data_IF_082102462434
#
_entry.id   IF_082102462434
#
_cell.length_a   1.000
_cell.length_b   1.000
_cell.length_c   1.000
_cell.angle_alpha   90.00
_cell.angle_beta   90.00
_cell.angle_gamma   90.00
#
_symmetry.space_group_name_H-M   'P 1'
#
loop_
_entity.id
_entity.type
_entity.pdbx_description
1 polymer ?
#
# COMPACT_ATOMS: atom_id res chain seq x y z
N UNK A 1 -54.75 32.75 -2.59
CA UNK A 1 -54.27 34.13 -3.00
C UNK A 1 -52.67 34.33 -2.86
N UNK A 2 -52.37 33.44 -1.83
CA UNK A 2 -51.17 33.33 -0.88
C UNK A 2 -49.92 31.95 -1.81
N UNK A 3 -50.22 31.16 -2.80
CA UNK A 3 -48.98 30.86 -3.63
C UNK A 3 -48.24 31.75 -4.54
N UNK A 4 -48.21 32.40 -5.58
CA UNK A 4 -48.13 33.19 -6.09
C UNK A 4 -46.99 33.79 -5.63
N UNK A 5 -46.81 34.00 -4.45
CA UNK A 5 -45.69 34.72 -3.37
C UNK A 5 -44.72 33.94 -3.23
N UNK A 6 -45.27 32.85 -2.81
CA UNK A 6 -43.76 31.91 -2.48
C UNK A 6 -43.32 31.32 -3.75
N UNK A 7 -44.05 30.98 -5.22
CA UNK A 7 -43.58 30.92 -6.36
C UNK A 7 -42.58 31.91 -6.29
N UNK A 8 -43.37 33.31 -6.35
CA UNK A 8 -42.01 34.44 -7.09
C UNK A 8 -40.89 34.55 -6.03
N UNK A 9 -40.58 34.36 -4.85
CA UNK A 9 -39.69 34.49 -3.68
C UNK A 9 -38.71 32.85 -3.82
N UNK A 10 -39.55 31.76 -4.21
CA UNK A 10 -38.29 30.62 -4.29
C UNK A 10 -37.97 30.88 -5.88
N UNK A 11 -38.33 31.45 -7.20
CA UNK A 11 -37.86 32.03 -8.07
C UNK A 11 -36.62 33.07 -7.95
N UNK A 12 -36.74 34.26 -7.24
CA UNK A 12 -36.14 35.16 -7.14
C UNK A 12 -34.92 34.74 -6.27
N UNK A 13 -34.95 33.47 -5.30
CA UNK A 13 -33.86 33.19 -4.78
C UNK A 13 -33.05 31.88 -5.49
N UNK A 14 -34.44 30.93 -6.13
CA UNK A 14 -33.17 30.36 -7.82
C UNK A 14 -32.82 31.41 -8.58
N UNK A 15 -33.02 32.33 -8.49
CA UNK A 15 -32.07 33.71 -9.79
C UNK A 15 -31.14 34.42 -8.90
N UNK A 16 -30.90 34.74 -7.73
CA UNK A 16 -29.97 34.74 -6.66
C UNK A 16 -28.94 33.48 -6.64
N UNK A 17 -29.00 32.16 -6.46
CA UNK A 17 -28.13 31.07 -7.06
C UNK A 17 -27.59 31.18 -7.98
N UNK A 18 -28.36 31.83 -9.03
CA UNK A 18 -27.15 32.45 -10.37
C UNK A 18 -26.21 32.83 -10.04
N UNK A 19 -25.49 32.60 -9.06
CA UNK A 19 -24.30 33.43 -7.85
C UNK A 19 -23.62 33.11 -9.78
N UNK A 20 -23.03 34.20 -9.89
CA UNK A 20 -21.64 34.29 -11.33
C UNK A 20 -21.35 32.43 -11.42
N UNK A 21 -21.14 31.44 -12.03
CA UNK A 21 -20.56 30.85 -12.22
C UNK A 21 -19.09 31.24 -12.59
N UNK A 22 -18.17 32.06 -11.48
CA UNK A 22 -17.10 32.73 -11.95
C UNK A 22 -15.80 31.76 -12.50
N UNK A 23 -15.67 30.67 -11.93
CA UNK A 23 -15.12 29.65 -12.44
C UNK A 23 -14.97 29.06 -13.65
N UNK A 24 -16.40 28.90 -14.41
CA UNK A 24 -16.69 29.00 -16.07
C UNK A 24 -15.90 29.88 -16.98
N UNK A 25 -16.07 31.23 -16.48
CA UNK A 25 -15.65 32.28 -17.10
C UNK A 25 -14.25 32.27 -16.99
N UNK A 26 -13.65 31.71 -16.37
CA UNK A 26 -12.30 31.58 -16.54
C UNK A 26 -11.61 30.69 -17.63
N UNK A 27 -10.04 31.02 -18.47
CA UNK A 27 -9.25 30.35 -19.08
C UNK A 27 -9.21 28.71 -18.38
N UNK A 28 -8.89 27.80 -19.13
CA UNK A 28 -8.72 26.73 -18.84
C UNK A 28 -7.36 26.54 -17.91
N UNK A 29 -6.67 27.19 -18.18
CA UNK A 29 -5.14 26.67 -17.64
C UNK A 29 -5.66 27.40 -15.92
N UNK A 30 -6.31 28.93 -15.92
CA UNK A 30 -6.70 29.47 -14.67
C UNK A 30 -7.24 28.56 -13.93
N UNK A 31 -8.57 28.06 -14.46
CA UNK A 31 -8.96 26.76 -13.94
C UNK A 31 -8.73 25.56 -13.42
N UNK A 32 -7.65 24.87 -14.46
CA UNK A 32 -6.76 23.83 -13.67
C UNK A 32 -5.90 24.82 -12.79
N UNK A 33 -5.12 25.67 -12.88
CA UNK A 33 -4.77 25.68 -11.65
C UNK A 33 -5.29 26.03 -10.09
N UNK A 34 -6.06 26.67 -10.16
CA UNK A 34 -7.14 26.62 -8.98
C UNK A 34 -7.83 25.13 -8.33
N UNK A 35 -8.12 24.26 -9.46
CA UNK A 35 -8.51 22.97 -9.07
C UNK A 35 -7.22 21.70 -8.71
N UNK A 36 -6.09 22.03 -9.09
CA UNK A 36 -5.23 21.56 -8.64
C UNK A 36 -4.34 21.69 -7.22
N UNK A 37 -5.12 22.52 -6.51
CA UNK A 37 -5.15 22.63 -5.61
C UNK A 37 -6.51 22.74 -4.30
N UNK A 38 -7.22 21.80 -5.11
CA UNK A 38 -8.50 21.07 -4.16
C UNK A 38 -7.94 19.44 -4.21
N UNK A 39 -8.81 18.38 -3.53
CA UNK A 39 -8.48 17.40 -3.02
C UNK A 39 -9.49 16.50 -3.67
N UNK A 40 -9.23 15.18 -3.84
CA UNK A 40 -10.00 14.40 -4.69
C UNK A 40 -11.57 14.84 -4.43
N UNK A 41 -12.12 14.34 -3.47
CA UNK A 41 -13.63 14.90 -3.14
C UNK A 41 -14.06 16.26 -3.48
N UNK A 42 -13.28 17.42 -3.06
CA UNK A 42 -13.84 18.51 -3.52
C UNK A 42 -14.13 18.54 -5.36
N UNK A 43 -13.29 17.99 -6.02
CA UNK A 43 -13.25 17.64 -7.55
C UNK A 43 -14.17 16.86 -7.53
N UNK A 44 -15.21 15.93 -6.49
CA UNK A 44 -15.90 15.05 -7.15
C UNK A 44 -16.86 15.79 -6.94
N UNK A 45 -17.35 16.89 -6.20
CA UNK A 45 -18.33 17.78 -5.80
C UNK A 45 -18.80 18.97 -7.37
N UNK A 46 -17.45 19.16 -7.71
CA UNK A 46 -17.38 20.41 -8.67
C UNK A 46 -17.56 19.79 -10.06
N UNK A 47 -17.20 18.37 -9.91
CA UNK A 47 -17.19 17.38 -11.67
C UNK A 47 -18.94 17.61 -11.81
N UNK A 48 -19.60 17.67 -10.76
CA UNK A 48 -21.13 17.74 -10.76
C UNK A 48 -21.56 18.61 -11.52
N UNK A 49 -21.08 19.94 -11.31
CA UNK A 49 -21.40 20.91 -11.31
C UNK A 49 -22.02 21.71 -12.94
N UNK A 50 -21.10 21.10 -13.95
CA UNK A 50 -21.20 21.73 -15.45
C UNK A 50 -19.98 20.79 -16.46
N UNK A 51 -20.38 20.19 -17.56
CA UNK A 51 -19.55 19.87 -18.61
C UNK A 51 -18.26 20.29 -18.57
N UNK A 52 -18.08 21.41 -18.34
CA UNK A 52 -16.45 22.33 -18.43
C UNK A 52 -15.92 21.14 -17.17
N UNK A 53 -16.81 21.72 -15.96
CA UNK A 53 -16.27 21.81 -14.88
C UNK A 53 -15.97 20.45 -14.50
N UNK A 54 -16.42 19.04 -15.28
CA UNK A 54 -16.25 17.54 -15.17
C UNK A 54 -14.80 17.87 -16.35
N UNK A 55 -14.78 18.12 -17.71
CA UNK A 55 -13.24 17.96 -17.73
C UNK A 55 -12.26 18.70 -17.43
N UNK A 56 -12.19 19.79 -16.77
CA UNK A 56 -11.06 20.56 -16.14
C UNK A 56 -10.70 19.84 -14.49
N UNK A 57 -11.71 19.34 -13.88
CA UNK A 57 -11.47 18.56 -12.52
C UNK A 57 -10.93 16.86 -13.02
N UNK A 58 -10.68 16.32 -13.93
CA UNK A 58 -10.32 15.10 -14.51
C UNK A 58 -9.04 15.45 -15.32
N UNK A 59 -8.95 16.61 -15.59
CA UNK A 59 -7.05 16.53 -15.91
C UNK A 59 -6.88 17.21 -14.09
N UNK A 60 -7.57 17.66 -13.33
CA UNK A 60 -6.83 18.28 -12.10
C UNK A 60 -6.49 17.19 -11.37
N UNK A 61 -7.51 16.35 -11.34
CA UNK A 61 -6.89 15.01 -10.49
C UNK A 61 -5.44 14.28 -10.34
N UNK A 62 -5.00 14.84 -11.78
CA UNK A 62 -3.42 14.21 -11.59
C UNK A 62 -2.61 14.96 -10.70
N UNK A 63 -3.36 16.24 -10.59
CA UNK A 63 -2.24 17.06 -9.38
C UNK A 63 -3.19 17.52 -8.27
N UNK A 64 -3.97 16.81 -8.33
CA UNK A 64 -4.98 16.79 -6.98
C UNK A 64 -4.11 16.89 -5.62
N UNK A 65 -4.29 17.50 -4.65
CA UNK A 65 -4.53 17.51 -3.12
C UNK A 65 -4.79 15.59 -2.60
N UNK A 66 -3.71 15.41 -2.06
CA UNK A 66 -3.86 13.64 -1.47
C UNK A 66 -4.28 13.73 -0.16
N UNK A 67 -5.43 13.11 0.18
CA UNK A 67 -6.15 13.00 1.65
C UNK A 67 -5.07 12.16 2.66
N UNK A 68 -4.72 12.35 3.85
CA UNK A 68 -3.34 11.98 4.28
C UNK A 68 -4.56 10.49 5.07
N UNK A 69 -4.03 9.57 4.97
CA UNK A 69 -4.34 8.14 5.34
C UNK A 69 -3.58 7.43 6.24
N UNK A 70 -3.57 6.50 7.39
CA UNK A 70 -2.62 6.23 7.39
C UNK A 70 -2.33 5.03 7.54
N UNK A 71 -3.08 4.13 7.12
CA UNK A 71 -3.42 2.54 6.36
C UNK A 71 -4.33 2.40 5.61
N UNK A 72 -3.98 1.63 4.88
CA UNK A 72 -4.83 0.85 3.66
C UNK A 72 -4.46 -0.63 4.09
N UNK A 73 -5.14 -1.33 4.26
CA UNK A 73 -5.46 -2.99 3.91
C UNK A 73 -6.30 -3.21 2.84
N UNK A 74 -5.89 -4.01 2.13
CA UNK A 74 -6.34 -5.25 1.33
C UNK A 74 -6.25 -6.50 1.65
N UNK A 75 -7.52 -6.90 1.29
CA UNK A 75 -7.69 -8.24 1.90
C UNK A 75 -8.71 -9.02 1.12
N UNK A 76 -8.62 -10.65 0.10
CA UNK A 76 -8.81 -11.35 -0.14
C UNK A 76 -9.35 -12.16 0.38
N UNK A 77 -10.64 -12.38 0.89
CA UNK A 77 -11.43 -13.47 1.51
C UNK A 77 -11.52 -14.88 0.72
N UNK A 78 -11.97 -15.04 -0.64
CA UNK A 78 -12.07 -15.54 -1.63
C UNK A 78 -12.12 -14.90 -3.19
N UNK A 79 -11.55 -15.68 -4.39
CA UNK A 79 -11.64 -15.10 -5.29
C UNK A 79 -12.59 -13.79 -5.73
N UNK A 80 -13.98 -14.18 -5.15
CA UNK A 80 -14.80 -13.05 -5.47
C UNK A 80 -14.81 -11.65 -4.46
N UNK A 81 -14.28 -11.82 -3.13
CA UNK A 81 -14.32 -10.89 -2.17
C UNK A 81 -13.61 -10.12 -1.68
N UNK A 82 -13.33 -9.12 -1.91
CA UNK A 82 -12.03 -8.12 -1.60
C UNK A 82 -12.53 -7.15 -0.36
N UNK A 83 -11.90 -6.76 0.40
CA UNK A 83 -12.30 -5.80 1.76
C UNK A 83 -11.13 -4.78 1.67
N UNK A 84 -11.44 -3.47 1.37
CA UNK A 84 -10.45 -2.40 1.65
C UNK A 84 -11.09 -1.94 2.62
N UNK A 85 -10.12 -1.68 3.68
CA UNK A 85 -9.80 -0.94 5.34
C UNK A 85 -8.80 0.18 4.93
N UNK A 86 -9.71 1.15 4.95
CA UNK A 86 -8.92 2.70 5.30
C UNK A 86 -9.05 3.20 6.46
N UNK A 87 -8.20 3.68 7.21
CA UNK A 87 -7.89 3.91 8.26
C UNK A 87 -7.35 5.63 7.59
N UNK A 88 -8.12 6.95 8.40
CA UNK A 88 -7.88 8.29 8.38
C UNK A 88 -8.45 8.69 9.96
N UNK A 89 -7.05 9.07 10.13
CA UNK A 89 -7.38 9.28 11.78
C UNK A 89 -7.43 8.74 12.73
N UNK A 90 -8.43 8.85 13.42
CA UNK A 90 -9.36 7.74 14.42
C UNK A 90 -10.36 7.04 13.66
N UNK A 91 -10.98 7.30 12.71
CA UNK A 91 -12.03 7.05 11.80
C UNK A 91 -11.36 5.55 11.13
N UNK A 92 -12.40 4.34 10.89
CA UNK A 92 -12.25 3.42 9.98
C UNK A 92 -13.36 3.27 8.86
N UNK A 93 -13.04 3.37 7.69
CA UNK A 93 -13.80 2.80 6.82
C UNK A 93 -13.14 1.77 5.66
N UNK A 94 -14.83 1.00 6.02
CA UNK A 94 -14.61 -0.18 4.86
C UNK A 94 -15.28 -0.41 3.57
N UNK A 95 -14.67 -1.16 2.48
CA UNK A 95 -15.62 -1.39 1.65
C UNK A 95 -15.32 -2.60 0.96
N UNK A 96 -16.58 -3.36 0.90
CA UNK A 96 -16.89 -4.82 0.90
C UNK A 96 -17.21 -5.16 -0.69
N UNK A 97 -16.61 -5.40 -1.67
CA UNK A 97 -16.97 -5.96 -3.00
C UNK A 97 -17.24 -7.24 -3.05
N UNK A 98 -18.13 -7.76 -4.03
CA UNK A 98 -18.39 -8.85 -4.53
C UNK A 98 -18.37 -8.61 -6.11
N UNK A 99 -17.15 -9.30 -6.33
CA UNK A 99 -16.73 -9.08 -8.16
C UNK A 99 -17.03 -7.06 -8.71
N UNK A 100 -18.12 -6.89 -9.24
CA UNK A 100 -18.31 -5.39 -9.55
C UNK A 100 -19.08 -4.81 -8.92
N UNK A 101 -19.55 -5.28 -7.98
CA UNK A 101 -20.69 -4.34 -7.49
C UNK A 101 -20.05 -4.22 -5.52
N UNK A 102 -20.28 -3.11 -5.49
CA UNK A 102 -19.99 -2.67 -4.00
C UNK A 102 -21.17 -3.75 -3.02
N UNK A 103 -21.06 -4.47 -2.22
CA UNK A 103 -21.85 -5.03 -1.13
C UNK A 103 -22.41 -3.84 -0.22
N UNK A 104 -21.40 -3.19 0.11
CA UNK A 104 -21.14 -2.54 1.39
C UNK A 104 -20.25 -1.56 1.58
N UNK A 105 -20.48 -0.12 2.07
CA UNK A 105 -19.92 0.71 2.86
C UNK A 105 -20.44 0.92 3.87
N UNK A 106 -19.12 0.97 4.81
CA UNK A 106 -19.64 1.34 6.33
C UNK A 106 -18.43 1.94 7.16
N UNK A 107 -19.02 3.08 7.65
CA UNK A 107 -17.95 4.02 8.67
C UNK A 107 -18.00 2.78 10.28
N UNK A 108 -16.84 2.43 10.36
CA UNK A 108 -16.56 1.83 11.75
C UNK A 108 -16.34 2.96 12.48
N UNK A 109 -16.36 2.64 13.84
CA UNK A 109 -15.70 3.23 14.85
C UNK A 109 -15.04 2.12 15.62
N UNK A 110 -13.78 2.39 15.79
CA UNK A 110 -12.75 1.99 16.74
C UNK A 110 -13.18 0.44 17.58
N UNK A 111 -12.83 -0.59 16.70
CA UNK A 111 -12.67 -1.84 17.76
C UNK A 111 -13.16 -2.82 16.88
N UNK A 112 -13.99 -2.92 15.76
CA UNK A 112 -14.49 -4.27 15.07
C UNK A 112 -13.70 -5.03 14.10
N UNK A 113 -12.71 -4.49 13.76
CA UNK A 113 -11.55 -4.64 12.98
C UNK A 113 -11.24 -6.73 13.12
N UNK A 114 -11.40 -6.90 14.00
CA UNK A 114 -10.47 -8.37 14.65
C UNK A 114 -11.22 -9.42 14.32
N UNK A 115 -12.60 -9.66 13.87
CA UNK A 115 -13.43 -10.58 13.76
C UNK A 115 -13.60 -11.41 12.37
N UNK A 116 -13.51 -10.39 11.21
CA UNK A 116 -13.27 -11.00 10.18
C UNK A 116 -12.21 -11.87 9.65
N UNK A 117 -11.02 -12.18 10.06
CA UNK A 117 -9.69 -13.22 9.96
C UNK A 117 -9.68 -14.34 10.18
N UNK A 118 -10.45 -15.37 9.60
CA UNK A 118 -10.34 -17.02 9.55
C UNK A 118 -10.98 -17.43 8.31
N UNK A 119 -10.43 -17.48 7.37
CA UNK A 119 -10.63 -18.54 6.19
C UNK A 119 -9.25 -18.19 5.09
N UNK A 120 -7.92 -18.84 4.63
CA UNK A 120 -7.59 -18.49 3.56
C UNK A 120 -8.20 -19.76 2.37
N UNK A 121 -8.72 -18.82 1.42
CA UNK A 121 -9.15 -19.28 0.22
C UNK A 121 -8.49 -20.47 -0.34
N UNK A 122 -8.83 -21.50 -1.12
CA UNK A 122 -8.21 -22.64 -1.33
C UNK A 122 -7.98 -22.30 -3.06
N UNK A 123 -8.54 -21.28 -3.61
CA UNK A 123 -8.65 -20.80 -5.32
C UNK A 123 -8.69 -19.26 -5.10
N UNK A 124 -8.15 -19.02 -6.00
CA UNK A 124 -7.88 -17.24 -6.02
C UNK A 124 -8.22 -16.80 -7.69
N UNK A 125 -9.34 -16.93 -7.99
CA UNK A 125 -9.52 -16.63 -9.34
C UNK A 125 -9.72 -14.83 -9.49
N UNK A 126 -9.61 -14.49 -10.76
CA UNK A 126 -9.02 -13.01 -10.42
C UNK A 126 -10.17 -12.31 -10.87
N UNK A 127 -10.24 -10.81 -10.92
CA UNK A 127 -11.13 -9.75 -11.11
C UNK A 127 -10.55 -8.47 -11.75
N UNK A 128 -10.07 -8.20 -12.75
CA UNK A 128 -9.50 -7.05 -13.14
C UNK A 128 -9.64 -5.28 -12.39
N UNK A 129 -11.06 -5.69 -12.43
CA UNK A 129 -12.11 -3.98 -12.22
C UNK A 129 -11.95 -4.07 -10.79
N UNK A 130 -11.18 -4.66 -9.78
CA UNK A 130 -10.81 -4.47 -8.57
C UNK A 130 -9.85 -4.07 -7.85
N UNK A 131 -8.73 -4.61 -9.18
CA UNK A 131 -7.50 -3.82 -9.03
C UNK A 131 -7.44 -2.43 -9.43
N UNK A 132 -8.79 -2.39 -9.93
CA UNK A 132 -9.37 -1.27 -10.93
C UNK A 132 -9.58 0.18 -9.82
N UNK A 133 -10.38 -0.22 -9.04
CA UNK A 133 -11.01 0.48 -7.77
C UNK A 133 -9.82 0.34 -6.33
N UNK A 134 -9.12 -0.66 -6.22
CA UNK A 134 -7.81 -0.14 -5.55
C UNK A 134 -6.87 1.08 -5.70
N UNK A 135 -6.58 1.22 -7.30
CA UNK A 135 -6.43 2.09 -7.48
C UNK A 135 -6.94 3.21 -7.16
N UNK A 136 -8.00 3.83 -7.98
CA UNK A 136 -8.63 4.53 -7.59
C UNK A 136 -8.17 5.29 -5.80
N UNK A 137 -8.60 4.36 -5.29
CA UNK A 137 -8.31 4.86 -3.97
C UNK A 137 -7.20 5.19 -3.14
N UNK A 138 -6.06 4.35 -3.96
CA UNK A 138 -4.36 4.65 -3.87
C UNK A 138 -4.16 6.13 -4.92
N UNK A 139 -5.15 6.12 -5.87
CA UNK A 139 -4.40 7.81 -5.76
C UNK A 139 -5.17 8.85 -5.13
N UNK A 140 -6.54 8.74 -4.45
CA UNK A 140 -6.88 9.89 -3.46
C UNK A 140 -6.15 9.71 -2.44
N UNK A 141 -5.72 8.74 -2.06
CA UNK A 141 -5.11 9.29 -0.50
C UNK A 141 -3.45 8.71 -0.44
N UNK A 142 -2.86 10.03 0.45
CA UNK A 142 -1.19 9.85 0.99
C UNK A 142 -1.07 8.49 1.97
N UNK A 143 -0.81 7.49 1.78
CA UNK A 143 -0.63 6.08 2.28
C UNK A 143 0.72 6.25 2.86
N UNK A 144 0.59 5.89 4.59
CA UNK A 144 1.97 5.78 5.59
C UNK A 144 2.20 3.92 5.23
N UNK A 145 1.45 3.37 5.49
CA UNK A 145 0.79 1.77 5.51
C UNK A 145 0.20 1.68 4.49
N UNK A 146 0.85 0.20 4.34
CA UNK A 146 -0.20 -0.52 2.97
C UNK A 146 -0.05 -1.91 3.27
N UNK A 147 -0.86 -2.74 3.74
CA UNK A 147 -1.21 -3.62 3.82
C UNK A 147 -1.78 -5.17 2.97
N UNK A 148 -1.09 -6.16 2.82
CA UNK A 148 -2.07 -6.90 1.78
C UNK A 148 -2.30 -8.41 2.71
N UNK A 149 -3.49 -8.45 3.08
CA UNK A 149 -3.52 -9.89 3.47
C UNK A 149 -4.15 -11.41 2.45
N UNK A 150 -3.71 -12.04 2.61
CA UNK A 150 -4.13 -13.39 1.36
C UNK A 150 -4.38 -13.23 0.31
N UNK A 151 -3.66 -12.25 -0.58
CA UNK A 151 -3.95 -11.62 -1.58
C UNK A 151 -2.91 -12.54 -2.75
N UNK A 152 -3.60 -13.09 -3.80
CA UNK A 152 -3.08 -13.60 -4.75
C UNK A 152 -1.61 -12.96 -5.96
N UNK A 153 -0.41 -13.33 -5.73
CA UNK A 153 0.29 -12.52 -6.72
C UNK A 153 0.38 -13.35 -7.65
N UNK A 154 0.11 -12.77 -8.62
CA UNK A 154 0.28 -12.97 -10.26
C UNK A 154 1.18 -11.64 -11.07
N UNK A 155 0.76 -11.72 -12.16
CA UNK A 155 1.74 -11.29 -13.28
C UNK A 155 0.60 -9.65 -13.33
N UNK A 156 -1.09 -9.64 -12.84
CA UNK A 156 -1.90 -8.66 -12.80
C UNK A 156 -1.43 -7.97 -11.44
N UNK A 157 -1.32 -8.30 -10.13
CA UNK A 157 -1.06 -8.13 -9.02
C UNK A 157 0.48 -6.92 -9.09
N UNK A 158 1.32 -7.46 -9.95
CA UNK A 158 2.60 -7.41 -9.85
C UNK A 158 2.70 -5.84 -11.16
N UNK A 159 1.66 -5.88 -12.34
CA UNK A 159 1.13 -4.62 -12.87
C UNK A 159 0.49 -3.72 -12.41
N UNK A 160 -0.37 -3.89 -11.58
CA UNK A 160 -0.97 -3.41 -10.63
C UNK A 160 -0.17 -2.23 -9.63
N UNK A 161 0.48 -2.99 -8.78
CA UNK A 161 1.52 -2.77 -7.78
C UNK A 161 2.74 -2.21 -8.19
N UNK A 162 2.91 -2.32 -9.88
CA UNK A 162 3.90 -1.51 -9.84
C UNK A 162 2.96 0.28 -10.72
N UNK A 163 2.35 -0.01 -11.15
CA UNK A 163 1.35 0.80 -10.95
C UNK A 163 0.95 2.11 -10.01
N UNK A 164 0.91 1.63 -8.90
CA UNK A 164 1.26 2.04 -7.83
C UNK A 164 2.54 3.07 -7.48
N UNK A 165 3.31 2.32 -7.86
CA UNK A 165 4.67 3.24 -7.35
C UNK A 165 4.68 4.42 -8.15
N UNK A 166 4.03 5.01 -9.00
CA UNK A 166 3.63 6.35 -9.80
C UNK A 166 2.80 7.24 -8.94
N UNK A 167 1.70 6.33 -7.81
CA UNK A 167 0.94 7.64 -6.81
C UNK A 167 1.29 7.97 -5.70
N UNK A 168 2.74 7.95 -5.28
CA UNK A 168 3.62 8.38 -4.32
C UNK A 168 4.25 7.44 -3.41
N UNK A 169 4.62 7.44 -2.10
CA UNK A 169 5.54 6.93 -1.29
C UNK A 169 4.81 6.11 -0.08
N UNK A 170 5.22 4.92 0.28
CA UNK A 170 4.72 4.29 1.31
C UNK A 170 5.80 3.92 2.13
N UNK A 171 5.52 4.78 3.77
CA UNK A 171 6.52 4.16 4.77
C UNK A 171 6.89 2.88 4.64
N UNK A 172 5.33 1.77 4.98
CA UNK A 172 5.71 0.53 5.47
C UNK A 172 4.98 -0.46 4.49
N UNK A 173 5.25 -1.79 4.29
CA UNK A 173 4.60 -2.67 3.62
C UNK A 173 4.51 -3.62 4.49
N UNK A 174 3.20 -4.40 4.25
CA UNK A 174 2.76 -5.59 4.42
C UNK A 174 2.40 -6.62 3.88
N UNK A 175 2.92 -7.64 3.60
CA UNK A 175 2.48 -9.29 3.21
C UNK A 175 2.05 -10.03 4.35
N UNK A 176 0.86 -10.84 4.54
CA UNK A 176 0.28 -11.49 5.64
C UNK A 176 -0.10 -12.62 4.48
N UNK A 177 0.54 -13.88 4.81
CA UNK A 177 -0.71 -14.63 4.13
C UNK A 177 -0.40 -14.92 2.83
N UNK A 178 0.00 -13.98 2.22
CA UNK A 178 0.14 -13.97 0.11
C UNK A 178 0.86 -14.98 -0.23
N UNK A 179 0.01 -15.45 -0.93
CA UNK A 179 0.84 -16.55 -2.12
C UNK A 179 1.14 -16.37 -3.53
N UNK A 180 2.07 -16.96 -4.55
CA UNK A 180 2.31 -17.06 -5.46
C UNK A 180 0.85 -17.44 -6.60
N UNK A 181 0.76 -17.91 -7.52
CA UNK A 181 -0.16 -18.51 -8.04
C UNK A 181 0.20 -18.92 -9.45
N UNK A 182 -0.35 -20.52 -9.06
CA UNK A 182 0.41 -21.20 -10.94
C UNK A 182 1.43 -21.13 -11.40
N UNK A 183 2.55 -20.48 -11.03
CA UNK A 183 3.84 -20.63 -11.16
C UNK A 183 4.83 -19.68 -9.91
N UNK A 184 5.22 -20.45 -9.28
CA UNK A 184 6.26 -19.83 -8.26
C UNK A 184 7.49 -19.06 -9.20
N UNK A 185 7.31 -18.93 -10.71
CA UNK A 185 8.07 -18.62 -11.25
C UNK A 185 9.21 -17.41 -10.66
N UNK A 186 10.37 -18.04 -10.79
CA UNK A 186 11.51 -16.94 -10.02
C UNK A 186 11.49 -15.35 -10.85
N UNK A 187 10.62 -15.20 -12.39
CA UNK A 187 10.51 -14.00 -12.80
C UNK A 187 9.42 -13.14 -11.94
N UNK A 188 8.53 -13.56 -11.11
CA UNK A 188 7.23 -13.05 -10.66
C UNK A 188 7.95 -12.70 -9.20
N UNK A 189 8.59 -13.47 -8.38
CA UNK A 189 9.42 -13.25 -7.14
C UNK A 189 10.34 -11.88 -7.75
N UNK A 190 11.17 -11.80 -8.75
CA UNK A 190 12.45 -11.55 -8.61
C UNK A 190 11.72 -10.06 -9.39
N UNK A 191 10.54 -9.47 -10.14
CA UNK A 191 9.63 -8.69 -10.52
C UNK A 191 9.47 -7.72 -8.95
N UNK A 192 9.15 -8.88 -7.96
CA UNK A 192 8.05 -8.09 -6.75
C UNK A 192 9.48 -7.61 -5.92
N UNK A 193 10.72 -8.36 -5.76
CA UNK A 193 11.78 -7.53 -5.41
C UNK A 193 12.08 -6.49 -5.63
N UNK A 194 11.87 -6.34 -7.48
CA UNK A 194 12.50 -5.24 -7.53
C UNK A 194 11.53 -3.85 -7.54
N UNK A 195 10.07 -4.21 -8.05
CA UNK A 195 8.80 -3.78 -6.79
C UNK A 195 9.52 -2.91 -5.71
N UNK A 196 9.43 -3.89 -4.65
CA UNK A 196 9.37 -3.22 -2.99
C UNK A 196 11.21 -2.07 -2.82
N UNK A 197 12.24 -2.98 -3.72
CA UNK A 197 13.34 -1.93 -3.79
C UNK A 197 13.14 -0.49 -4.48
N UNK A 198 12.12 -0.44 -5.84
CA UNK A 198 12.31 0.60 -6.05
C UNK A 198 11.00 1.42 -5.43
N UNK A 199 10.76 1.27 -4.73
CA UNK A 199 9.41 1.49 -3.92
C UNK A 199 10.28 2.53 -2.32
N UNK A 200 11.26 1.74 -2.17
CA UNK A 200 12.31 2.31 -0.87
C UNK A 200 11.82 2.71 -0.06
N UNK A 201 10.93 1.68 0.62
CA UNK A 201 10.06 1.38 2.10
C UNK A 201 10.71 1.70 3.19
N UNK A 202 10.71 2.48 4.34
CA UNK A 202 11.34 2.34 5.26
C UNK A 202 11.48 1.03 6.55
N UNK A 203 10.12 0.48 6.20
CA UNK A 203 9.65 -0.69 6.97
C UNK A 203 9.38 -2.18 5.91
N UNK A 204 9.24 -3.18 6.20
CA UNK A 204 9.22 -4.67 5.46
C UNK A 204 8.77 -5.07 6.45
N UNK A 205 7.31 -6.03 6.29
CA UNK A 205 6.73 -7.31 7.04
C UNK A 205 6.59 -8.37 5.77
N UNK A 206 7.21 -9.36 6.04
CA UNK A 206 6.95 -10.34 4.62
C UNK A 206 6.39 -11.50 5.53
N UNK A 207 4.95 -11.76 5.18
CA UNK A 207 5.07 -13.46 5.29
C UNK A 207 3.93 -14.27 4.51
N UNK A 208 4.63 -14.33 3.75
CA UNK A 208 4.69 -15.26 1.80
C UNK A 208 4.04 -17.03 2.23
N UNK A 209 3.44 -17.66 1.57
CA UNK A 209 3.13 -19.29 1.83
C UNK A 209 4.18 -18.91 0.47
N UNK A 210 5.30 -19.73 0.28
CA UNK A 210 5.77 -20.49 -0.88
C UNK A 210 6.61 -21.40 -0.71
N UNK A 211 7.07 -22.17 -1.78
CA UNK A 211 7.89 -23.31 -0.90
C UNK A 211 9.39 -22.53 -1.44
N UNK A 212 9.47 -22.13 -2.29
CA UNK A 212 10.68 -21.53 -2.50
C UNK A 212 11.22 -20.39 -1.87
N UNK A 213 12.56 -20.12 -1.40
CA UNK A 213 13.15 -19.00 -0.24
C UNK A 213 12.70 -17.60 -0.98
N UNK A 214 11.76 -17.00 -0.67
CA UNK A 214 11.37 -15.82 -1.50
C UNK A 214 12.73 -14.81 -1.51
N UNK A 215 13.47 -14.44 -0.03
CA UNK A 215 14.48 -13.77 0.33
C UNK A 215 15.62 -14.18 0.65
N UNK A 216 16.54 -13.75 -0.21
CA UNK A 216 18.07 -13.83 -0.04
C UNK A 216 18.72 -13.63 0.19
N UNK A 217 20.33 -13.51 0.01
CA UNK A 217 20.82 -12.59 0.74
C UNK A 217 21.30 -11.58 -0.02
N UNK A 218 21.14 -11.84 -1.70
CA UNK A 218 21.22 -10.63 -2.64
C UNK A 218 20.36 -9.12 -2.23
N UNK A 219 19.28 -9.62 -2.21
CA UNK A 219 18.05 -8.90 -2.04
C UNK A 219 17.95 -7.87 -0.62
N UNK A 220 18.99 -8.69 0.42
CA UNK A 220 18.81 -7.78 2.11
C UNK A 220 19.76 -7.44 1.30
N UNK A 221 20.84 -7.06 0.48
CA UNK A 221 21.88 -6.10 0.33
C UNK A 221 21.54 -5.31 -0.86
N UNK A 222 20.65 -4.95 -1.49
CA UNK A 222 20.13 -4.38 -2.48
C UNK A 222 19.14 -3.57 -1.51
N UNK A 223 18.59 -4.14 -0.52
CA UNK A 223 17.59 -3.65 0.46
C UNK A 223 17.93 -2.42 1.06
N UNK A 224 19.55 -2.61 1.60
CA UNK A 224 20.21 -1.69 2.72
C UNK A 224 20.97 -0.64 2.18
N UNK A 225 21.13 -1.23 0.85
CA UNK A 225 21.86 -0.05 -0.01
C UNK A 225 20.80 1.21 -0.64
N UNK A 226 19.94 0.50 -1.09
CA UNK A 226 18.66 1.56 -1.23
C UNK A 226 17.57 2.43 -0.37
N UNK A 227 17.58 1.62 1.17
CA UNK A 227 17.30 2.48 2.44
C UNK A 227 17.96 2.43 3.73
N UNK A 228 18.83 3.29 3.72
CA UNK A 228 18.95 3.73 5.12
C UNK A 228 18.45 2.78 6.45
N UNK A 229 18.97 2.63 7.41
CA UNK A 229 18.34 2.14 8.41
C UNK A 229 17.30 1.48 8.59
N UNK A 230 16.73 0.47 6.99
CA UNK A 230 15.38 -0.35 6.92
C UNK A 230 15.05 -1.45 7.85
N UNK A 231 13.82 -1.56 8.20
CA UNK A 231 12.94 -2.20 9.48
C UNK A 231 12.40 -3.35 8.74
N UNK A 232 12.82 -4.67 8.93
CA UNK A 232 12.44 -6.21 8.04
C UNK A 232 12.68 -7.08 8.77
N UNK A 233 11.24 -7.58 8.53
CA UNK A 233 10.48 -8.28 9.52
C UNK A 233 10.08 -9.38 8.38
N UNK A 234 11.07 -10.66 8.41
CA UNK A 234 10.38 -11.94 7.48
C UNK A 234 9.55 -13.44 8.96
N UNK A 235 8.25 -13.69 8.55
CA UNK A 235 7.93 -14.63 8.82
C UNK A 235 7.52 -15.57 8.05
N UNK A 236 8.68 -16.73 7.83
CA UNK A 236 8.47 -17.92 6.54
C UNK A 236 8.45 -18.93 7.69
N UNK A 237 7.29 -19.89 7.36
CA UNK A 237 7.52 -21.24 8.25
C UNK A 237 8.49 -22.15 7.36
N UNK A 238 8.74 -21.81 6.35
CA UNK A 238 8.86 -22.90 4.80
C UNK A 238 9.99 -22.79 4.38
N UNK A 239 10.88 -21.91 4.98
CA UNK A 239 12.33 -21.24 4.05
C UNK A 239 13.29 -22.56 4.68
N UNK A 240 14.24 -22.64 3.57
CA UNK A 240 15.87 -23.07 3.80
C UNK A 240 16.23 -22.16 4.37
N UNK A 241 17.14 -22.27 6.08
CA UNK A 241 17.92 -21.35 6.32
C UNK A 241 19.10 -20.43 5.21
N UNK A 242 19.16 -19.53 5.59
CA UNK A 242 20.09 -18.29 5.17
C UNK A 242 21.52 -18.40 5.55
N UNK A 243 22.71 -18.58 5.18
CA UNK A 243 23.34 -18.80 5.56
C UNK A 243 24.61 -17.81 4.93
N UNK A 244 24.77 -16.31 5.81
CA UNK A 244 25.17 -15.46 5.31
C UNK A 244 27.04 -16.22 5.20
N UNK A 245 27.96 -15.49 4.27
CA UNK A 245 29.26 -15.48 4.75
C UNK A 245 30.01 -14.24 5.57
N UNK A 246 31.01 -14.02 5.50
CA UNK A 246 31.68 -13.00 6.83
C UNK A 246 31.49 -11.57 6.24
N UNK A 247 31.36 -11.26 4.59
CA UNK A 247 31.53 -10.41 3.31
C UNK A 247 29.41 -9.49 4.30
N UNK A 248 28.79 -9.93 4.60
CA UNK A 248 27.31 -10.19 5.11
C UNK A 248 27.51 -9.06 6.67
N UNK A 249 28.34 -9.33 7.46
CA UNK A 249 28.88 -8.09 8.03
C UNK A 249 28.57 -7.24 8.18
N UNK A 250 28.92 -6.05 7.13
CA UNK A 250 28.87 -5.02 6.53
C UNK A 250 27.05 -4.44 6.29
N UNK A 251 26.78 -5.53 5.87
CA UNK A 251 25.09 -5.50 5.23
C UNK A 251 24.49 -5.53 6.24
N UNK A 252 24.53 -6.63 7.49
CA UNK A 252 24.09 -6.59 8.66
C UNK A 252 23.65 -5.36 9.42
N UNK A 253 25.08 -4.68 9.60
CA UNK A 253 24.83 -3.51 10.60
C UNK A 253 24.36 -2.71 10.42
N UNK A 254 24.08 -2.37 8.76
CA UNK A 254 23.22 -0.95 8.06
C UNK A 254 21.52 -1.66 8.86
N UNK A 255 20.93 -2.59 9.08
CA UNK A 255 19.55 -2.41 9.44
C UNK A 255 19.56 -1.91 10.29
N UNK A 256 18.76 -1.25 10.66
CA UNK A 256 17.78 -0.33 11.92
C UNK A 256 17.33 -1.77 12.57
N UNK A 257 16.04 -2.76 11.76
CA UNK A 257 15.65 -3.82 12.72
C UNK A 257 16.00 -5.24 11.48
N UNK A 258 16.03 -6.42 11.89
CA UNK A 258 15.71 -7.74 11.15
C UNK A 258 15.19 -8.05 12.37
N UNK A 259 14.25 -8.99 11.59
CA UNK A 259 14.10 -9.97 12.46
C UNK A 259 13.87 -11.20 11.26
N UNK A 260 14.27 -12.27 11.18
CA UNK A 260 14.39 -13.33 10.44
C UNK A 260 14.76 -14.26 11.14
N UNK A 261 14.07 -15.62 11.33
CA UNK A 261 14.53 -16.69 11.89
C UNK A 261 15.39 -17.54 11.03
N UNK A 262 14.95 -17.73 9.81
CA UNK A 262 15.75 -18.59 8.89
C UNK A 262 16.98 -17.51 8.68
N UNK A 263 17.05 -16.72 9.02
CA UNK A 263 18.92 -16.08 9.07
C UNK A 263 19.61 -17.14 9.58
N UNK A 264 20.49 -17.36 9.71
CA UNK A 264 21.11 -18.44 10.67
C UNK A 264 22.68 -17.43 10.08
N UNK A 265 23.42 -16.83 11.48
CA UNK A 265 24.54 -16.11 11.22
C UNK A 265 25.82 -17.12 12.46
N UNK A 266 27.26 -16.99 11.88
CA UNK A 266 27.91 -17.61 12.27
C UNK A 266 28.35 -16.58 13.81
N UNK A 267 28.02 -17.20 14.94
CA UNK A 267 28.92 -16.74 15.96
C UNK A 267 29.91 -15.31 16.05
N UNK A 268 31.11 -15.84 15.36
CA UNK A 268 32.73 -15.98 15.04
C UNK A 268 32.61 -14.25 14.41
N UNK A 269 32.06 -14.00 13.68
CA UNK A 269 32.02 -11.92 12.74
C UNK A 269 30.85 -12.05 13.62
N UNK A 270 29.67 -12.59 14.64
CA UNK A 270 28.69 -11.60 14.96
C UNK A 270 28.94 -10.79 15.40
N UNK A 271 29.62 -10.58 16.62
CA UNK A 271 30.41 -9.50 17.15
C UNK A 271 31.52 -8.23 16.62
N UNK A 272 31.74 -8.44 15.53
CA UNK A 272 32.33 -7.71 14.27
C UNK A 272 31.36 -6.78 14.18
N UNK A 273 29.83 -8.13 13.74
CA UNK A 273 28.62 -6.67 13.10
C UNK A 273 27.95 -5.74 14.25
N UNK A 274 28.31 -6.45 15.46
CA UNK A 274 27.71 -5.70 16.69
C UNK A 274 28.78 -4.64 17.19
N UNK A 275 29.71 -4.24 17.22
CA UNK A 275 30.19 -3.47 17.53
C UNK A 275 30.69 -2.36 16.76
N UNK A 276 30.46 -2.59 14.89
CA UNK A 276 30.34 -1.46 13.87
C UNK A 276 28.73 -1.13 14.22
N UNK A 277 28.02 -1.73 14.57
CA UNK A 277 26.33 -1.00 14.48
C UNK A 277 26.47 0.06 16.17
N UNK A 278 27.49 -0.82 17.15
CA UNK A 278 27.59 0.73 18.01
C UNK A 278 28.13 1.65 18.03
N UNK A 279 29.30 1.30 17.27
CA UNK A 279 30.13 2.57 16.62
C UNK A 279 28.98 3.66 15.85
N UNK A 280 28.28 3.18 15.18
CA UNK A 280 27.61 3.38 13.89
C UNK A 280 26.80 4.43 14.80
N UNK A 281 26.34 4.22 16.59
CA UNK A 281 25.32 4.68 17.41
C UNK A 281 23.46 4.27 16.69
N UNK A 282 23.32 2.95 16.01
CA UNK A 282 22.14 3.00 15.15
C UNK A 282 21.28 2.22 15.84
N UNK A 283 20.25 2.42 16.07
CA UNK A 283 19.20 1.85 17.20
C UNK A 283 18.37 0.39 16.41
N UNK A 284 17.46 0.49 17.58
CA UNK A 284 16.61 -1.41 17.08
C UNK A 284 16.77 -2.55 17.29
N UNK A 285 15.97 -3.48 16.89
CA UNK A 285 16.66 -4.88 16.84
C UNK A 285 17.10 -5.67 15.91
N UNK A 286 17.63 -6.86 16.83
CA UNK A 286 18.18 -7.76 15.67
C UNK A 286 17.56 -9.41 16.23
N UNK A 287 16.71 -10.50 15.81
CA UNK A 287 16.53 -11.75 15.80
C UNK A 287 16.72 -12.45 14.67
N UNK A 288 17.37 -13.41 15.09
CA UNK A 288 17.71 -14.14 13.70
C UNK A 288 18.34 -15.51 14.07
N UNK A 289 18.52 -16.51 13.69
CA UNK A 289 18.88 -17.98 14.04
C UNK A 289 20.62 -17.78 14.37
N UNK A 290 21.38 -18.28 15.03
CA UNK A 290 22.59 -18.50 15.41
C UNK A 290 23.13 -19.59 15.72
N UNK A 291 24.47 -20.11 14.89
CA UNK A 291 24.79 -21.31 14.80
C UNK A 291 26.28 -21.35 15.08
N UNK A 292 27.34 -22.48 15.69
CA UNK A 292 28.55 -22.50 16.25
C UNK A 292 28.60 -23.24 15.01
N UNK A 293 28.23 -23.88 14.25
CA UNK A 293 28.25 -25.09 13.17
C UNK A 293 28.09 -24.89 12.08
N UNK A 294 28.44 -24.46 10.97
CA UNK A 294 28.46 -23.82 9.36
C UNK A 294 28.49 -25.41 8.74
N UNK A 295 29.08 -26.23 8.93
CA UNK A 295 29.31 -27.29 8.03
C UNK A 295 28.54 -29.22 8.47
N UNK A 296 27.35 -29.00 9.27
CA UNK A 296 26.84 -29.93 9.47
C UNK A 296 25.19 -29.64 8.07
N UNK A 297 25.68 -30.43 6.79
CA UNK A 297 24.82 -30.66 5.90
C UNK A 297 23.62 -31.62 6.17
#
# INVERSE_FOLDING_TARGET
VNESTSLKKLEANVSIMRAMNHLTELPDDCSLNVLSRLDHNDLDEIETTSKKMRLISDVARKNALKTPATSLLVKQRNPQLLYFIMRIGEDSYTLQFNGTKPLQEQRMSRGYLVDLIERTPERLERSDEILARAKVLLQRFSLEQLKFIAISIDNYFLNYFESLLRTGTVKEFQFEKCAFENNESEEGQERLKSLILSWKPSTIRLNFTCKSAFIDLKFLTDLVSAVPLVQVTVYSPASTPLRPDQTFVEVLAKFGTITMRSLVINTDWLIEAVQQRLRQKVAGDWMFGVSTDLNQQ
#
